data_IF_344888582545
#
_entry.id   IF_344888582545
#
_cell.length_a   1.000
_cell.length_b   1.000
_cell.length_c   1.000
_cell.angle_alpha   90.00
_cell.angle_beta   90.00
_cell.angle_gamma   90.00
#
_symmetry.space_group_name_H-M   'P 1'
#
loop_
_entity.id
_entity.type
_entity.pdbx_description
1 polymer ?
#
# COMPACT_ATOMS: atom_id res chain seq x y z
N UNK A 1 8.74 25.94 -10.96
CA UNK A 1 8.27 24.38 -11.14
C UNK A 1 7.93 23.58 -9.33
N UNK A 2 7.41 24.05 -9.02
CA UNK A 2 7.40 23.28 -7.50
C UNK A 2 6.96 21.78 -7.76
N UNK A 3 7.94 21.30 -7.42
CA UNK A 3 7.44 19.75 -6.79
C UNK A 3 6.95 19.56 -5.77
N UNK A 4 5.18 18.96 -5.55
CA UNK A 4 4.85 19.20 -4.11
C UNK A 4 5.14 17.59 -3.45
N UNK A 5 5.92 18.59 -2.81
CA UNK A 5 6.36 16.92 -1.64
C UNK A 5 5.35 17.06 -0.32
N UNK A 6 4.50 15.58 -1.03
CA UNK A 6 3.63 14.82 -0.03
C UNK A 6 4.14 14.68 1.24
N UNK A 7 4.35 14.90 2.43
CA UNK A 7 4.93 15.29 4.13
C UNK A 7 3.99 13.82 4.26
N UNK A 8 4.71 12.70 4.66
CA UNK A 8 4.52 11.56 5.17
C UNK A 8 3.59 12.22 6.77
N UNK A 9 2.51 11.08 7.47
CA UNK A 9 1.81 11.07 8.56
C UNK A 9 2.70 11.39 9.65
N UNK A 10 2.35 11.41 10.50
CA UNK A 10 2.68 11.38 12.05
C UNK A 10 3.14 9.99 12.16
N UNK A 11 2.01 8.77 12.47
CA UNK A 11 1.74 7.64 12.19
C UNK A 11 2.75 7.18 11.02
N UNK A 12 2.89 7.15 10.06
CA UNK A 12 4.13 7.05 9.02
C UNK A 12 5.35 7.48 9.77
N UNK A 13 5.68 8.35 9.77
CA UNK A 13 6.90 9.20 10.32
C UNK A 13 7.29 8.24 11.40
N UNK A 14 5.92 7.59 12.26
CA UNK A 14 6.79 6.84 13.78
C UNK A 14 7.24 5.32 13.23
N UNK A 15 6.53 4.93 12.25
CA UNK A 15 7.08 3.75 11.92
C UNK A 15 8.04 3.38 11.59
N UNK A 16 8.15 4.34 10.67
CA UNK A 16 9.32 4.63 9.23
C UNK A 16 10.61 4.77 10.40
N UNK A 17 10.73 5.43 11.51
CA UNK A 17 11.76 5.78 12.47
C UNK A 17 11.71 4.10 13.44
N UNK A 18 10.83 3.35 13.74
CA UNK A 18 11.01 2.73 13.77
C UNK A 18 11.53 1.18 13.15
N UNK A 19 11.74 1.18 11.94
CA UNK A 19 11.82 0.19 10.94
C UNK A 19 13.09 0.88 10.70
N UNK A 20 13.89 2.13 11.22
CA UNK A 20 15.26 2.49 10.79
C UNK A 20 15.68 1.91 12.09
N UNK A 21 15.56 1.86 13.49
CA UNK A 21 16.10 1.45 14.62
C UNK A 21 16.43 0.05 14.08
N UNK A 22 15.40 -0.69 13.87
CA UNK A 22 14.72 -2.12 13.51
C UNK A 22 16.86 -2.62 12.88
N UNK A 23 16.64 -1.65 11.84
CA UNK A 23 17.92 -1.85 10.68
C UNK A 23 19.33 -1.47 11.42
N UNK A 24 19.62 -0.44 12.35
CA UNK A 24 20.41 -0.32 13.04
C UNK A 24 21.34 -1.68 14.06
N UNK A 25 19.99 -2.17 15.03
CA UNK A 25 20.41 -2.93 15.67
C UNK A 25 21.24 -4.29 15.01
N UNK A 26 20.13 -4.34 14.01
CA UNK A 26 20.29 -5.63 13.12
C UNK A 26 21.88 -5.82 12.45
N UNK A 27 22.18 -4.24 12.25
CA UNK A 27 23.54 -3.98 11.35
C UNK A 27 24.57 -4.58 12.75
N UNK A 28 24.53 -3.45 13.93
CA UNK A 28 24.96 -3.85 15.33
C UNK A 28 25.72 -5.01 15.49
N UNK A 29 24.52 -5.54 15.41
CA UNK A 29 23.98 -7.08 15.94
C UNK A 29 25.36 -8.23 14.89
N UNK A 30 25.05 -7.94 13.08
CA UNK A 30 26.16 -8.53 12.35
C UNK A 30 27.24 -7.97 12.48
N UNK A 31 27.92 -7.15 12.88
CA UNK A 31 29.17 -6.30 13.06
C UNK A 31 29.98 -7.25 14.30
N UNK A 32 29.40 -6.71 15.15
CA UNK A 32 29.59 -7.61 16.32
C UNK A 32 29.65 -9.44 16.57
N UNK A 33 28.99 -9.71 15.75
CA UNK A 33 29.17 -11.24 14.82
C UNK A 33 30.78 -11.86 14.43
N UNK A 34 30.91 -10.92 13.42
CA UNK A 34 31.78 -10.99 12.48
C UNK A 34 33.23 -10.43 13.48
N UNK A 35 33.30 -9.74 13.89
CA UNK A 35 33.97 -8.48 15.14
C UNK A 35 34.49 -10.29 16.09
N UNK A 36 33.53 -10.96 16.16
CA UNK A 36 34.14 -12.15 17.52
C UNK A 36 34.42 -13.59 16.40
N UNK A 37 34.04 -13.39 14.94
CA UNK A 37 34.37 -14.32 14.33
C UNK A 37 35.73 -14.30 14.04
N UNK A 38 36.34 -13.07 13.89
CA UNK A 38 37.96 -12.97 13.32
C UNK A 38 38.69 -12.71 14.37
N UNK A 39 38.16 -12.45 16.10
CA UNK A 39 39.28 -12.80 17.16
C UNK A 39 39.00 -13.74 17.23
N UNK A 40 38.40 -14.99 16.95
CA UNK A 40 38.30 -16.43 16.94
C UNK A 40 39.21 -16.90 15.92
N UNK A 41 39.32 -16.74 14.96
CA UNK A 41 40.07 -17.12 14.04
C UNK A 41 42.14 -16.67 14.31
N UNK A 42 42.18 -15.35 15.14
CA UNK A 42 43.64 -14.65 15.00
C UNK A 42 43.68 -15.18 16.34
N UNK A 43 43.04 -15.84 17.78
CA UNK A 43 43.28 -16.26 18.32
C UNK A 43 43.75 -18.05 18.32
N UNK A 44 43.36 -18.34 17.34
CA UNK A 44 43.23 -19.84 17.00
C UNK A 44 44.93 -19.93 16.27
N UNK A 45 45.67 -18.70 15.16
CA UNK A 45 47.02 -18.52 14.92
C UNK A 45 47.84 -18.46 15.95
N UNK A 46 47.15 -17.87 16.77
CA UNK A 46 48.56 -17.47 18.13
C UNK A 46 48.90 -18.85 19.11
N UNK A 47 48.29 -19.61 18.82
CA UNK A 47 48.33 -20.92 19.49
C UNK A 47 49.46 -22.09 18.72
N UNK A 48 50.82 -21.41 18.66
CA UNK A 48 52.14 -22.29 18.33
C UNK A 48 52.95 -21.86 18.94
N UNK A 49 52.62 -23.22 20.37
CA UNK A 49 53.67 -22.59 21.61
C UNK A 49 53.48 -23.61 22.59
N UNK A 50 54.60 -24.30 22.98
CA UNK A 50 54.63 -25.57 23.78
C UNK A 50 53.87 -25.23 25.33
N UNK A 51 54.05 -24.33 26.04
CA UNK A 51 53.54 -23.42 27.34
C UNK A 51 51.95 -23.38 27.59
N UNK A 52 50.79 -23.67 26.67
CA UNK A 52 49.92 -22.63 26.05
C UNK A 52 48.38 -23.31 26.92
N UNK A 53 48.45 -24.32 27.33
CA UNK A 53 47.36 -24.99 27.39
C UNK A 53 46.25 -24.76 28.52
N UNK A 54 46.58 -23.99 30.19
CA UNK A 54 45.61 -23.84 30.89
C UNK A 54 44.93 -22.49 30.50
N UNK A 55 45.58 -21.54 29.47
CA UNK A 55 45.30 -19.94 29.24
C UNK A 55 44.12 -20.36 28.27
N UNK A 56 44.69 -21.49 26.97
CA UNK A 56 43.60 -21.41 26.14
C UNK A 56 42.80 -22.23 26.71
N UNK A 57 42.24 -22.80 28.19
CA UNK A 57 41.45 -23.86 28.50
C UNK A 57 40.21 -23.04 28.93
N UNK A 58 41.04 -21.90 29.35
CA UNK A 58 39.71 -20.61 30.41
C UNK A 58 39.62 -19.85 29.08
N UNK A 59 39.99 -19.59 28.26
CA UNK A 59 39.13 -18.57 26.90
C UNK A 59 38.61 -19.52 26.27
N UNK A 60 38.76 -20.80 26.24
CA UNK A 60 37.76 -21.48 25.29
C UNK A 60 36.67 -21.67 26.17
N UNK A 61 37.04 -21.90 27.04
CA UNK A 61 35.09 -22.20 28.44
C UNK A 61 34.43 -20.53 28.58
N UNK A 62 35.59 -19.30 28.80
CA UNK A 62 35.00 -18.53 28.56
C UNK A 62 33.73 -18.11 27.17
N UNK A 63 34.73 -18.24 26.15
CA UNK A 63 34.01 -18.31 24.77
C UNK A 63 32.78 -19.08 24.37
N UNK A 64 32.53 -20.65 24.93
CA UNK A 64 31.61 -21.37 24.71
C UNK A 64 30.39 -20.84 25.88
N UNK A 65 30.66 -20.14 26.80
CA UNK A 65 29.53 -20.18 27.57
C UNK A 65 29.21 -18.31 27.18
N UNK A 66 29.91 -17.71 26.35
CA UNK A 66 29.41 -16.80 25.78
C UNK A 66 28.13 -16.72 24.35
N UNK A 67 29.28 -18.06 23.73
CA UNK A 67 28.08 -18.73 22.49
C UNK A 67 26.46 -19.31 23.14
N UNK A 68 27.54 -19.81 24.47
CA UNK A 68 25.62 -20.83 24.78
C UNK A 68 24.66 -19.34 25.49
N UNK A 69 25.44 -18.33 25.74
CA UNK A 69 24.40 -17.26 26.66
C UNK A 69 23.70 -16.57 24.93
N UNK A 70 24.49 -16.10 23.70
CA UNK A 70 24.33 -15.84 22.80
C UNK A 70 22.87 -16.97 21.83
N UNK A 71 22.89 -18.26 22.01
CA UNK A 71 22.27 -19.09 21.81
C UNK A 71 20.48 -19.01 22.27
N UNK A 72 20.54 -18.65 23.63
CA UNK A 72 19.58 -18.65 24.51
C UNK A 72 18.81 -17.39 24.30
N UNK A 73 19.55 -16.18 24.00
CA UNK A 73 18.74 -14.94 23.52
C UNK A 73 18.25 -15.13 22.10
N UNK A 74 19.20 -16.31 21.20
CA UNK A 74 18.20 -15.75 19.70
C UNK A 74 16.80 -16.60 19.82
N UNK A 75 16.62 -18.04 21.18
CA UNK A 75 16.32 -18.78 20.87
C UNK A 75 14.69 -18.11 21.70
N UNK A 76 15.10 -17.03 22.61
CA UNK A 76 13.86 -16.51 23.25
C UNK A 76 13.05 -15.39 22.37
N UNK A 77 14.47 -14.83 21.80
CA UNK A 77 13.67 -14.11 20.54
C UNK A 77 13.19 -14.85 19.35
N UNK A 78 13.16 -15.74 18.82
CA UNK A 78 12.51 -17.18 17.72
C UNK A 78 10.85 -17.31 18.63
N UNK A 79 11.28 -17.37 20.03
CA UNK A 79 10.03 -18.04 21.09
C UNK A 79 8.94 -16.29 20.53
N UNK A 80 9.61 -15.28 21.38
CA UNK A 80 8.50 -13.80 21.22
C UNK A 80 8.19 -13.54 19.16
N UNK A 81 9.15 -14.08 18.46
CA UNK A 81 8.48 -13.90 17.49
C UNK A 81 7.31 -14.71 16.82
N UNK A 82 6.84 -16.14 16.87
CA UNK A 82 6.47 -16.66 17.33
C UNK A 82 5.05 -16.62 17.51
N UNK A 83 4.84 -15.79 18.95
CA UNK A 83 4.31 -15.49 19.62
C UNK A 83 3.10 -14.28 18.93
N UNK A 84 4.02 -13.47 18.54
CA UNK A 84 3.86 -11.86 17.64
C UNK A 84 3.17 -12.50 16.22
N UNK A 85 3.53 -13.95 15.89
CA UNK A 85 3.18 -14.29 14.44
C UNK A 85 1.73 -15.11 14.73
N UNK A 86 1.50 -15.80 16.08
CA UNK A 86 0.08 -16.50 16.04
C UNK A 86 -1.18 -15.10 16.82
N UNK A 87 -0.17 -14.39 17.30
CA UNK A 87 -1.48 -12.52 17.54
C UNK A 87 -1.59 -12.42 16.10
N UNK A 88 -0.62 -12.16 15.06
CA UNK A 88 -0.82 -11.73 14.09
C UNK A 88 -1.80 -12.80 12.88
N UNK A 89 -1.41 -13.92 12.89
CA UNK A 89 -2.56 -14.76 12.43
C UNK A 89 -4.38 -14.67 12.97
N UNK A 90 -3.99 -14.00 14.42
CA UNK A 90 -5.33 -14.56 15.02
C UNK A 90 -5.98 -13.21 14.98
N UNK A 91 -5.21 -12.19 14.46
CA UNK A 91 -5.92 -10.79 13.94
C UNK A 91 -6.14 -10.73 12.82
N UNK A 92 -5.51 -11.49 11.60
CA UNK A 92 -6.20 -11.76 10.07
C UNK A 92 -7.27 -12.93 9.98
N UNK A 93 -7.31 -13.73 10.71
CA UNK A 93 -8.24 -14.10 11.19
C UNK A 93 -9.25 -14.02 11.63
N UNK A 94 -9.66 -13.27 12.46
CA UNK A 94 -10.53 -12.91 13.39
C UNK A 94 -11.23 -11.40 12.62
N UNK A 95 -10.22 -10.67 11.67
CA UNK A 95 -10.56 -9.79 10.29
C UNK A 95 -11.20 -10.82 9.29
N UNK A 96 -10.56 -11.54 8.96
CA UNK A 96 -10.99 -12.50 7.58
C UNK A 96 -12.93 -12.78 8.36
N UNK A 97 -13.09 -13.11 9.65
CA UNK A 97 -14.18 -13.89 10.21
C UNK A 97 -15.06 -12.94 10.27
N UNK A 98 -14.82 -11.58 11.12
CA UNK A 98 -14.69 -10.09 10.74
C UNK A 98 -15.85 -9.95 9.14
N UNK A 99 -14.77 -9.34 8.47
CA UNK A 99 -14.79 -9.60 6.89
C UNK A 99 -15.16 -10.62 6.19
N UNK A 100 -15.53 -12.10 6.32
CA UNK A 100 -16.25 -12.95 5.87
C UNK A 100 -16.57 -12.48 4.75
N UNK A 101 -16.36 -12.87 3.69
CA UNK A 101 -16.71 -12.93 2.43
C UNK A 101 -17.06 -14.50 2.35
N UNK A 102 -18.38 -14.76 2.66
CA UNK A 102 -19.09 -15.83 1.72
C UNK A 102 -20.51 -15.02 1.40
N UNK A 103 -20.51 -14.51 0.20
CA UNK A 103 -21.49 -14.47 -0.24
C UNK A 103 -21.55 -15.19 -1.87
N UNK A 104 -22.29 -16.26 -1.43
CA UNK A 104 -23.64 -16.78 -2.06
C UNK A 104 -24.54 -15.82 -2.14
N UNK A 105 -25.29 -15.07 -2.89
CA UNK A 105 -26.52 -15.16 -2.92
C UNK A 105 -27.44 -15.38 -2.22
N UNK A 106 -28.13 -14.80 -1.61
CA UNK A 106 -29.64 -14.61 -0.78
C UNK A 106 -29.99 -13.90 0.33
N UNK A 107 -30.77 -13.28 -0.04
CA UNK A 107 -31.63 -12.04 0.73
C UNK A 107 -32.23 -12.65 2.21
N UNK A 108 -31.94 -12.69 3.49
CA UNK A 108 -33.17 -12.75 4.14
C UNK A 108 -32.44 -11.21 5.44
N UNK A 109 -33.85 -10.51 5.58
CA UNK A 109 -34.12 -10.01 6.76
C UNK A 109 -33.72 -10.29 7.59
N UNK A 110 -32.60 -9.22 8.58
CA UNK A 110 -32.71 -9.78 10.10
C UNK A 110 -32.09 -8.73 10.71
N UNK A 111 -31.92 -7.70 11.51
CA UNK A 111 -31.52 -6.38 11.92
C UNK A 111 -30.37 -6.96 12.99
N UNK A 112 -29.33 -5.76 12.26
CA UNK A 112 -28.01 -5.99 13.12
C UNK A 112 -27.08 -5.16 12.03
N UNK A 113 -27.06 -3.77 12.38
CA UNK A 113 -26.46 -2.59 12.04
C UNK A 113 -25.57 -3.23 10.91
N UNK A 114 -26.11 -2.86 9.52
CA UNK A 114 -25.51 -2.95 8.35
C UNK A 114 -24.59 -2.05 8.14
N UNK A 115 -23.05 -1.73 8.04
CA UNK A 115 -22.63 -1.11 7.53
C UNK A 115 -22.92 -1.40 6.05
N UNK A 116 -23.85 -1.92 5.05
CA UNK A 116 -24.18 -1.20 4.35
C UNK A 116 -24.09 0.48 3.87
N UNK A 117 -22.73 0.59 3.50
CA UNK A 117 -22.71 1.80 2.65
C UNK A 117 -23.10 1.10 1.47
N UNK A 118 -24.59 1.32 1.00
CA UNK A 118 -24.31 0.85 -0.20
C UNK A 118 -24.35 2.07 -1.47
N UNK A 119 -22.69 1.62 -1.36
CA UNK A 119 -21.78 2.52 -2.61
C UNK A 119 -22.45 3.14 -3.70
N UNK A 120 -23.93 4.22 -3.72
CA UNK A 120 -25.21 4.44 -4.35
C UNK A 120 -24.18 4.78 -6.04
N UNK A 121 -23.02 5.03 -5.71
CA UNK A 121 -22.67 5.37 -7.13
C UNK A 121 -21.70 4.56 -7.97
N UNK A 122 -21.76 2.84 -7.44
CA UNK A 122 -21.06 1.99 -7.86
C UNK A 122 -22.10 0.97 -8.58
N UNK A 123 -23.60 1.18 -8.26
CA UNK A 123 -24.49 0.62 -8.00
C UNK A 123 -25.13 0.87 -9.49
N UNK A 124 -25.20 2.18 -9.76
CA UNK A 124 -25.00 3.67 -10.88
C UNK A 124 -24.09 2.51 -12.62
N UNK A 125 -22.92 1.69 -11.57
CA UNK A 125 -22.17 0.53 -12.90
C UNK A 125 -22.66 -0.59 -13.08
N UNK A 126 -23.89 -1.01 -12.51
CA UNK A 126 -23.79 -2.39 -12.74
C UNK A 126 -24.62 -2.86 -14.26
N UNK A 127 -24.78 -1.89 -14.72
CA UNK A 127 -25.41 -1.24 -16.39
C UNK A 127 -24.00 -2.31 -17.58
N UNK A 128 -22.91 -2.14 -16.74
CA UNK A 128 -21.61 -2.50 -17.61
C UNK A 128 -21.74 -3.90 -17.69
N UNK A 129 -22.25 -5.10 -17.64
CA UNK A 129 -22.39 -6.44 -17.83
C UNK A 129 -21.66 -6.93 -19.01
N UNK A 130 -22.15 -6.20 -19.91
CA UNK A 130 -21.14 -6.01 -21.22
C UNK A 130 -19.76 -5.33 -21.89
N UNK A 131 -19.17 -4.67 -20.74
CA UNK A 131 -18.34 -4.68 -20.51
C UNK A 131 -16.76 -4.73 -20.24
N UNK A 132 -15.63 -5.15 -20.45
CA UNK A 132 -14.99 -5.58 -19.90
C UNK A 132 -14.31 -4.59 -18.98
N UNK A 133 -14.41 -4.29 -17.80
CA UNK A 133 -13.63 -3.81 -17.07
C UNK A 133 -12.35 -4.32 -16.20
N UNK A 134 -11.20 -2.92 -16.47
CA UNK A 134 -9.73 -3.08 -16.12
C UNK A 134 -10.00 -3.25 -14.48
N UNK A 135 -10.32 -2.25 -14.35
CA UNK A 135 -10.36 -1.43 -12.42
C UNK A 135 -11.82 -0.53 -11.79
N UNK A 136 -11.93 -1.11 -10.90
CA UNK A 136 -12.83 0.19 -10.15
C UNK A 136 -11.87 0.55 -9.07
N UNK A 137 -12.13 2.02 -8.80
CA UNK A 137 -11.69 2.87 -7.88
C UNK A 137 -13.23 3.76 -7.09
N UNK A 138 -12.81 3.58 -5.76
CA UNK A 138 -13.62 4.58 -5.78
C UNK A 138 -13.10 5.86 -4.58
N UNK A 139 -13.47 7.22 -4.84
CA UNK A 139 -12.45 8.28 -4.29
C UNK A 139 -13.84 9.44 -3.44
N UNK A 140 -13.35 9.40 -2.55
CA UNK A 140 -13.83 10.41 -1.63
C UNK A 140 -13.77 12.14 -1.53
N UNK A 141 -14.52 12.97 -2.01
CA UNK A 141 -14.36 14.36 -2.27
C UNK A 141 -15.65 14.80 -0.43
N UNK A 142 -14.64 15.71 -0.04
CA UNK A 142 -15.07 16.13 1.14
C UNK A 142 -14.55 17.79 1.65
N UNK A 143 -15.63 18.42 2.10
CA UNK A 143 -15.78 19.45 2.18
C UNK A 143 -15.67 20.59 1.22
N UNK A 144 -15.63 21.93 1.16
CA UNK A 144 -15.03 23.02 0.37
C UNK A 144 -13.98 22.73 -0.25
N UNK A 145 -12.74 22.12 0.30
CA UNK A 145 -11.50 22.75 -0.13
C UNK A 145 -11.34 22.00 -1.28
N UNK A 146 -10.37 22.49 -2.56
CA UNK A 146 -9.80 22.21 -3.78
C UNK A 146 -9.10 20.79 -3.89
N UNK A 147 -9.55 19.84 -4.22
CA UNK A 147 -9.18 18.21 -4.14
C UNK A 147 -8.51 17.60 -5.70
N UNK A 148 -7.63 17.29 -5.43
CA UNK A 148 -7.05 16.38 -6.72
C UNK A 148 -6.85 15.23 -6.45
N UNK A 149 -7.50 14.39 -7.25
CA UNK A 149 -7.14 13.10 -6.94
C UNK A 149 -6.87 12.06 -8.50
N UNK A 150 -5.30 11.66 -8.46
CA UNK A 150 -5.06 11.34 -9.41
C UNK A 150 -4.91 9.46 -9.39
N UNK A 151 -4.61 9.29 -11.03
CA UNK A 151 -5.09 7.74 -11.33
C UNK A 151 -3.86 7.59 -12.35
N UNK A 152 -3.26 7.58 -11.76
CA UNK A 152 -1.95 7.64 -13.40
C UNK A 152 -1.15 6.22 -13.76
N UNK A 153 -1.73 5.52 -13.07
CA UNK A 153 -1.71 3.95 -13.65
C UNK A 153 -2.75 3.78 -15.12
N UNK A 154 -3.74 4.56 -15.12
CA UNK A 154 -5.11 4.43 -15.75
C UNK A 154 -4.66 5.94 -16.58
N UNK A 155 -3.89 6.69 -16.51
CA UNK A 155 -4.10 8.36 -17.44
C UNK A 155 -5.40 9.30 -16.46
N UNK A 156 -5.76 9.17 -15.88
CA UNK A 156 -6.97 9.78 -15.21
C UNK A 156 -6.69 10.88 -14.33
N UNK A 157 -6.96 12.06 -14.45
CA UNK A 157 -7.05 12.70 -13.09
C UNK A 157 -8.21 13.66 -12.69
N UNK A 158 -8.60 13.57 -11.77
CA UNK A 158 -10.12 14.05 -11.21
C UNK A 158 -10.05 15.34 -10.70
N UNK A 159 -10.61 16.55 -10.98
CA UNK A 159 -10.30 17.67 -10.38
C UNK A 159 -11.56 18.16 -9.79
N UNK A 160 -11.61 18.81 -8.38
CA UNK A 160 -12.66 19.44 -7.50
C UNK A 160 -12.12 20.63 -7.09
N UNK A 161 -13.25 21.48 -7.52
CA UNK A 161 -12.51 23.33 -7.62
C UNK A 161 -13.15 23.42 -6.08
N UNK A 162 -12.38 24.36 -5.71
CA UNK A 162 -12.97 24.80 -3.96
C UNK A 162 -14.58 25.76 -4.34
N UNK A 163 -15.23 25.45 -3.06
CA UNK A 163 -16.46 25.32 -3.11
C UNK A 163 -17.52 24.80 -4.15
N UNK A 164 -17.25 23.67 -4.53
CA UNK A 164 -17.84 22.52 -5.28
C UNK A 164 -18.54 21.82 -4.06
N UNK A 165 -18.56 21.73 -3.05
CA UNK A 165 -18.98 21.26 -2.26
C UNK A 165 -19.87 21.74 -0.38
N UNK A 166 -20.25 21.59 0.22
CA UNK A 166 -20.63 22.43 1.56
C UNK A 166 -19.66 21.90 2.16
N UNK A 167 -18.67 22.70 3.43
CA UNK A 167 -17.51 22.38 3.76
C UNK A 167 -18.19 20.95 5.14
N UNK A 168 -19.63 21.02 5.40
CA UNK A 168 -19.72 18.95 5.88
C UNK A 168 -19.94 18.26 5.28
N UNK A 169 -20.41 18.82 3.40
CA UNK A 169 -20.72 17.68 2.79
C UNK A 169 -19.55 16.49 2.23
N UNK A 170 -20.36 15.41 1.65
CA UNK A 170 -19.07 14.29 1.30
C UNK A 170 -19.93 13.26 0.28
N UNK A 171 -18.80 13.87 -0.81
CA UNK A 171 -19.85 12.81 -2.11
C UNK A 171 -18.78 11.50 -2.67
N UNK A 172 -19.38 10.80 -2.86
CA UNK A 172 -18.31 9.53 -3.42
C UNK A 172 -18.53 9.35 -5.00
N UNK A 173 -17.11 9.09 -5.47
CA UNK A 173 -16.71 9.70 -6.96
C UNK A 173 -16.58 7.93 -7.00
N UNK A 174 -17.64 7.02 -8.13
CA UNK A 174 -17.12 5.43 -8.53
C UNK A 174 -16.49 6.28 -9.69
N UNK A 175 -15.71 5.45 -10.08
CA UNK A 175 -14.92 5.23 -11.67
C UNK A 175 -14.23 3.93 -12.06
N UNK A 176 -14.83 3.63 -13.08
CA UNK A 176 -14.30 2.13 -13.58
C UNK A 176 -13.54 2.46 -14.51
N UNK A 177 -12.52 1.76 -15.06
CA UNK A 177 -12.02 1.82 -16.52
C UNK A 177 -11.87 1.10 -17.45
N UNK A 178 -12.12 0.96 -18.66
CA UNK A 178 -12.80 0.17 -18.95
C UNK A 178 -11.85 -0.29 -20.04
N UNK A 179 -11.62 -1.81 -20.31
CA UNK A 179 -10.64 -2.30 -21.58
C UNK A 179 -11.55 -2.32 -23.00
N UNK A 180 -12.65 -3.11 -22.88
CA UNK A 180 -12.95 -3.66 -23.80
C UNK A 180 -14.43 -3.47 -23.51
N UNK A 181 -15.43 -3.73 -24.98
CA UNK A 181 -16.69 -3.67 -24.69
C UNK A 181 -17.40 -3.08 -26.22
N UNK A 182 -18.57 -3.40 -26.30
CA UNK A 182 -19.38 -2.91 -26.84
C UNK A 182 -19.81 -1.61 -27.16
N UNK A 183 -18.90 -0.76 -27.68
CA UNK A 183 -18.96 0.86 -27.71
C UNK A 183 -19.47 1.34 -29.25
N UNK A 184 -20.52 1.92 -29.65
CA UNK A 184 -21.00 2.09 -30.80
C UNK A 184 -20.17 4.23 -30.85
N UNK A 185 -19.43 3.98 -31.87
CA UNK A 185 -18.52 5.22 -31.94
C UNK A 185 -19.14 5.60 -33.31
N UNK A 186 -19.45 6.97 -33.52
CA UNK A 186 -19.73 7.73 -35.04
C UNK A 186 -18.81 7.19 -35.92
N UNK A 187 -18.93 6.73 -37.54
CA UNK A 187 -18.55 7.02 -38.47
C UNK A 187 -17.42 7.70 -38.86
N UNK A 188 -15.90 7.49 -39.22
CA UNK A 188 -15.07 8.43 -39.49
C UNK A 188 -14.33 8.77 -37.58
N UNK A 189 -14.41 8.52 -37.02
CA UNK A 189 -13.82 8.79 -35.27
C UNK A 189 -12.95 7.46 -35.30
N UNK A 190 -12.04 7.67 -34.26
CA UNK A 190 -11.29 6.96 -33.54
C UNK A 190 -10.87 7.13 -32.24
N UNK A 191 -11.22 6.07 -31.38
CA UNK A 191 -11.12 6.20 -30.10
C UNK A 191 -9.35 6.49 -29.54
N UNK A 192 -9.38 7.65 -28.81
CA UNK A 192 -7.69 8.11 -28.71
C UNK A 192 -7.65 8.09 -26.85
N UNK A 193 -8.56 7.33 -26.24
CA UNK A 193 -8.15 7.34 -25.20
C UNK A 193 -8.68 5.80 -24.65
N UNK A 194 -8.27 5.94 -23.28
CA UNK A 194 -9.26 4.05 -22.38
C UNK A 194 -10.51 5.01 -22.40
N UNK A 195 -11.87 4.14 -22.14
CA UNK A 195 -13.34 4.81 -21.77
C UNK A 195 -13.07 4.16 -20.04
N UNK A 196 -13.51 5.56 -19.55
CA UNK A 196 -14.29 5.53 -18.21
C UNK A 196 -15.28 6.02 -18.08
N UNK A 197 -16.05 5.23 -16.83
CA UNK A 197 -17.65 5.24 -16.59
C UNK A 197 -16.79 6.34 -15.37
N UNK A 198 -17.64 7.12 -14.94
CA UNK A 198 -17.73 8.47 -13.80
C UNK A 198 -19.25 8.28 -12.99
N UNK A 199 -19.01 8.46 -11.77
CA UNK A 199 -20.50 8.44 -11.53
C UNK A 199 -20.44 9.01 -10.02
N UNK A 200 -21.06 9.98 -9.46
CA UNK A 200 -21.17 10.49 -8.25
C UNK A 200 -22.45 10.24 -7.77
N UNK A 201 -22.47 9.95 -6.32
CA UNK A 201 -23.27 9.90 -5.59
C UNK A 201 -24.47 11.14 -5.33
N UNK A 202 -23.83 12.03 -5.48
CA UNK A 202 -25.06 13.73 -5.14
C UNK A 202 -23.74 14.66 -6.45
N UNK A 203 -25.07 15.45 -6.91
CA UNK A 203 -24.24 16.32 -8.02
C UNK A 203 -23.51 17.49 -7.23
N UNK A 204 -22.45 18.35 -7.72
CA UNK A 204 -21.58 19.16 -6.86
C UNK A 204 -22.06 20.50 -7.65
N UNK A 205 -21.53 21.53 -6.86
CA UNK A 205 -21.84 22.63 -6.86
C UNK A 205 -21.50 23.63 -8.34
N UNK A 206 -20.16 22.99 -8.77
CA UNK A 206 -18.91 23.57 -9.58
C UNK A 206 -19.16 22.07 -10.69
N UNK A 207 -18.54 22.22 -11.89
CA UNK A 207 -17.96 21.22 -12.94
C UNK A 207 -17.04 20.79 -11.69
N UNK A 208 -16.88 18.87 -11.67
CA UNK A 208 -16.10 18.43 -11.96
C UNK A 208 -15.46 18.51 -13.10
N UNK A 209 -13.76 18.29 -13.11
CA UNK A 209 -12.60 18.64 -13.86
C UNK A 209 -12.07 16.84 -13.73
N UNK A 210 -12.36 16.65 -15.05
CA UNK A 210 -11.11 15.25 -15.77
C UNK A 210 -10.21 15.36 -16.68
N UNK A 211 -9.15 15.41 -16.37
CA UNK A 211 -8.04 15.30 -17.18
C UNK A 211 -7.54 13.90 -17.46
N UNK A 212 -7.58 13.54 -18.97
CA UNK A 212 -7.47 12.60 -19.30
C UNK A 212 -6.01 12.21 -20.14
N UNK A 213 -5.11 11.29 -20.27
CA UNK A 213 -4.48 10.96 -21.24
C UNK A 213 -4.72 10.33 -22.57
N UNK A 214 -4.13 10.99 -23.54
CA UNK A 214 -4.71 10.28 -25.10
C UNK A 214 -3.16 10.09 -25.81
N UNK A 215 -3.12 9.42 -26.47
CA UNK A 215 -2.36 8.77 -27.78
C UNK A 215 -2.32 9.57 -29.12
N UNK A 216 -3.28 10.49 -29.28
CA UNK A 216 -3.27 11.16 -29.93
C UNK A 216 -1.96 12.19 -30.64
N UNK A 217 -1.22 11.87 -31.62
CA UNK A 217 0.25 13.05 -32.00
C UNK A 217 -0.74 14.16 -32.71
N UNK A 218 -0.45 15.01 -31.81
CA UNK A 218 -1.08 16.80 -32.18
C UNK A 218 0.16 17.43 -32.88
N UNK A 219 1.34 16.43 -32.82
CA UNK A 219 2.42 17.50 -33.51
C UNK A 219 1.80 17.80 -35.14
N UNK A 220 1.93 16.71 -35.63
CA UNK A 220 1.05 17.18 -37.20
C UNK A 220 0.15 17.45 -37.68
N UNK A 221 -0.85 18.10 -36.58
CA UNK A 221 -1.97 18.55 -37.32
C UNK A 221 -2.62 19.95 -36.35
N UNK A 222 -1.85 20.93 -36.51
CA UNK A 222 -1.79 21.89 -35.52
C UNK A 222 -3.68 22.76 -35.86
N UNK A 223 -4.65 22.37 -36.10
CA UNK A 223 -5.72 22.36 -36.16
C UNK A 223 -6.47 21.74 -34.93
N UNK A 224 -5.80 20.70 -34.45
CA UNK A 224 -6.19 19.75 -33.23
C UNK A 224 -5.88 20.67 -32.00
N UNK A 225 -4.67 21.22 -32.26
CA UNK A 225 -4.00 21.80 -30.43
C UNK A 225 -4.72 23.08 -29.91
N UNK A 226 -5.43 23.40 -30.42
CA UNK A 226 -6.59 24.17 -29.65
C UNK A 226 -7.96 24.06 -29.02
N UNK A 227 -8.28 22.83 -28.98
CA UNK A 227 -9.37 22.17 -28.17
C UNK A 227 -8.72 21.91 -26.52
#
# INVERSE_FOLDING_TARGET
MDQLIEYPTEREMKLQRYIQSLHEDLQVAHESKVSLQEALVDANKQVKGDDSNDFISSVLEEMRQEQEKLNQIITDQRAKMSDKDLHIAKLVKERQERFGFKQPIKETSSIGLQFNYLIPSMDKLDCLSEVQVAKKKLFLIQGDKPQLMNWEKYGLRIGVQEASLSSTDTVETAVVALVGGQFDFPKNTVLVSAVYAVSLSKSLLKPLRLEIEHCVDLKGRPGLTRF
#
